data_IF_264776170529
#
_entry.id   IF_264776170529
#
_cell.length_a   1.000
_cell.length_b   1.000
_cell.length_c   1.000
_cell.angle_alpha   90.00
_cell.angle_beta   90.00
_cell.angle_gamma   90.00
#
_symmetry.space_group_name_H-M   'P 1'
#
loop_
_entity.id
_entity.type
_entity.pdbx_description
1 polymer ?
#
# COMPACT_ATOMS: atom_id res chain seq x y z
N UNK A 1 -23.14 16.47 -14.77
CA UNK A 1 -24.68 16.33 -14.85
C UNK A 1 -25.40 17.58 -14.77
N UNK A 2 -25.90 18.59 -16.08
CA UNK A 2 -26.14 20.09 -15.94
C UNK A 2 -27.03 20.32 -14.47
N UNK A 3 -27.13 20.97 -13.99
CA UNK A 3 -27.93 22.02 -12.78
C UNK A 3 -29.41 21.94 -13.49
N UNK A 4 -29.43 21.30 -14.12
CA UNK A 4 -31.05 21.82 -15.15
C UNK A 4 -31.89 20.57 -14.81
N UNK A 5 -30.82 19.26 -14.53
CA UNK A 5 -31.72 17.86 -14.39
C UNK A 5 -31.97 17.84 -12.50
N UNK A 6 -31.56 18.43 -11.68
CA UNK A 6 -31.27 18.67 -9.92
C UNK A 6 -32.79 19.26 -9.97
N UNK A 7 -32.80 20.38 -10.79
CA UNK A 7 -33.85 21.26 -10.64
C UNK A 7 -35.36 20.88 -10.79
N UNK A 8 -35.12 20.10 -12.15
CA UNK A 8 -36.45 19.60 -12.85
C UNK A 8 -36.79 18.04 -12.07
N UNK A 9 -36.11 17.40 -11.60
CA UNK A 9 -36.45 16.62 -10.41
C UNK A 9 -37.10 16.86 -9.12
N UNK A 10 -36.32 18.39 -8.58
CA UNK A 10 -36.67 18.49 -7.83
C UNK A 10 -38.22 18.88 -7.69
N UNK A 11 -38.48 19.87 -8.95
CA UNK A 11 -39.84 20.03 -9.14
C UNK A 11 -40.82 18.62 -9.45
N UNK A 12 -40.18 17.63 -10.08
CA UNK A 12 -40.93 16.46 -10.39
C UNK A 12 -40.90 15.78 -8.55
N UNK A 13 -40.26 16.09 -7.85
CA UNK A 13 -40.24 15.15 -6.17
C UNK A 13 -41.54 16.10 -5.35
N UNK A 14 -41.12 18.04 -5.63
CA UNK A 14 -41.95 18.34 -5.21
C UNK A 14 -43.53 18.15 -5.63
N UNK A 15 -43.83 18.27 -6.90
CA UNK A 15 -45.16 17.72 -8.28
C UNK A 15 -45.59 16.46 -7.01
N UNK A 16 -44.40 14.76 -7.18
CA UNK A 16 -45.02 13.88 -6.81
C UNK A 16 -45.63 13.84 -5.57
N UNK A 17 -44.92 14.72 -4.33
CA UNK A 17 -44.97 14.47 -2.57
C UNK A 17 -46.44 15.67 -2.57
N UNK A 18 -46.72 16.53 -3.53
CA UNK A 18 -48.01 17.15 -3.87
C UNK A 18 -49.00 16.28 -4.04
N UNK A 19 -48.83 15.21 -5.00
CA UNK A 19 -49.61 14.50 -5.19
C UNK A 19 -49.88 13.08 -4.27
N UNK A 20 -48.73 12.82 -4.02
CA UNK A 20 -48.71 11.95 -2.68
C UNK A 20 -49.46 12.04 -1.58
N UNK A 21 -49.67 13.56 -0.81
CA UNK A 21 -50.91 14.46 0.12
C UNK A 21 -52.07 14.10 -0.62
N UNK A 22 -52.62 14.20 -1.53
CA UNK A 22 -53.84 13.97 -2.19
C UNK A 22 -54.52 12.67 -2.57
N UNK A 23 -53.41 11.68 -2.75
CA UNK A 23 -53.69 10.01 -2.93
C UNK A 23 -53.66 9.19 -1.54
N UNK A 24 -53.05 9.69 -0.09
CA UNK A 24 -52.84 8.86 0.41
C UNK A 24 -54.25 9.08 1.66
N UNK A 25 -55.29 10.15 1.22
CA UNK A 25 -56.39 10.15 1.98
C UNK A 25 -57.17 9.09 1.38
N UNK A 26 -57.50 9.01 0.05
CA UNK A 26 -58.23 7.97 -0.79
C UNK A 26 -57.79 7.02 -0.46
N UNK A 27 -56.54 6.03 -0.18
CA UNK A 27 -56.61 4.99 0.14
C UNK A 27 -56.55 4.90 1.93
N UNK A 28 -56.45 5.75 2.53
CA UNK A 28 -56.67 5.32 4.13
C UNK A 28 -58.79 5.17 4.18
N UNK A 29 -59.06 5.29 3.59
CA UNK A 29 -60.73 5.03 3.52
C UNK A 29 -61.41 3.85 3.04
N UNK A 30 -61.02 3.37 4.35
CA UNK A 30 -61.40 1.63 4.34
C UNK A 30 -63.01 1.86 3.86
N UNK A 31 -63.93 2.39 4.41
CA UNK A 31 -65.02 2.93 4.49
C UNK A 31 -66.09 3.04 3.15
N UNK A 32 -65.37 3.31 2.38
CA UNK A 32 -65.67 3.80 1.20
C UNK A 32 -65.73 2.63 -0.37
N UNK A 33 -65.91 2.31 -1.14
CA UNK A 33 -66.15 1.43 -2.03
C UNK A 33 -64.92 2.26 -3.11
N UNK A 34 -64.11 3.04 -2.74
CA UNK A 34 -63.28 3.63 -4.03
C UNK A 34 -62.39 4.02 -3.25
N UNK A 35 -61.75 2.44 -3.01
CA UNK A 35 -59.79 2.67 -2.86
C UNK A 35 -59.19 2.45 -4.33
N UNK A 36 -58.08 3.55 -4.50
CA UNK A 36 -57.54 3.44 -5.78
C UNK A 36 -56.45 2.14 -5.95
N UNK A 37 -56.51 1.17 -6.59
CA UNK A 37 -55.78 -0.18 -6.85
C UNK A 37 -54.17 0.70 -6.37
N UNK A 38 -53.37 -0.01 -6.31
CA UNK A 38 -51.80 0.29 -6.24
C UNK A 38 -51.26 0.22 -7.79
N UNK A 39 -51.78 -0.84 -8.68
CA UNK A 39 -51.09 -0.68 -10.10
C UNK A 39 -52.06 0.47 -10.99
N UNK A 40 -52.96 1.37 -10.46
CA UNK A 40 -52.95 2.72 -11.04
C UNK A 40 -52.05 3.89 -10.75
N UNK A 41 -51.46 3.37 -9.46
CA UNK A 41 -50.99 4.92 -9.00
C UNK A 41 -49.28 3.89 -9.31
N UNK A 42 -49.21 2.98 -9.56
CA UNK A 42 -47.93 2.02 -10.25
C UNK A 42 -47.74 2.90 -11.68
N UNK A 43 -49.11 3.11 -12.53
CA UNK A 43 -48.72 3.36 -14.20
C UNK A 43 -48.75 4.94 -14.06
N UNK A 44 -49.44 5.98 -12.66
CA UNK A 44 -49.66 7.01 -13.32
C UNK A 44 -47.96 7.41 -12.59
N UNK A 45 -46.88 6.40 -11.60
CA UNK A 45 -45.72 6.85 -11.21
C UNK A 45 -44.65 6.31 -12.60
N UNK A 46 -45.27 5.55 -13.25
CA UNK A 46 -44.35 5.21 -14.21
C UNK A 46 -44.53 6.30 -15.62
N UNK A 47 -45.78 6.96 -15.90
CA UNK A 47 -46.02 7.87 -16.75
C UNK A 47 -45.05 9.81 -16.11
N UNK A 48 -45.29 9.66 -14.85
CA UNK A 48 -44.39 10.93 -14.20
C UNK A 48 -43.41 10.74 -14.47
N UNK A 49 -42.56 9.78 -13.94
CA UNK A 49 -40.82 9.40 -14.14
C UNK A 49 -40.44 8.92 -15.54
N UNK A 50 -41.76 8.37 -16.34
CA UNK A 50 -41.07 8.24 -17.59
C UNK A 50 -39.85 8.85 -18.40
N UNK A 51 -39.92 10.68 -18.48
CA UNK A 51 -38.88 11.16 -19.11
C UNK A 51 -37.67 11.00 -17.86
N UNK A 52 -37.60 10.49 -16.72
CA UNK A 52 -36.04 10.42 -16.12
C UNK A 52 -35.44 8.87 -16.30
N UNK A 53 -36.10 8.03 -17.21
CA UNK A 53 -36.11 6.97 -17.38
C UNK A 53 -34.39 6.56 -17.58
N UNK A 54 -33.92 7.25 -19.18
CA UNK A 54 -32.71 7.52 -19.52
C UNK A 54 -31.54 7.48 -18.42
N UNK A 55 -31.98 8.58 -17.47
CA UNK A 55 -31.31 9.22 -16.69
C UNK A 55 -30.70 8.06 -15.58
N UNK A 56 -31.84 7.65 -14.99
CA UNK A 56 -31.83 5.86 -14.36
C UNK A 56 -30.81 5.30 -14.70
N UNK A 57 -30.98 4.80 -15.96
CA UNK A 57 -30.76 3.68 -17.02
C UNK A 57 -29.12 4.01 -16.91
N UNK A 58 -28.62 5.08 -17.55
CA UNK A 58 -27.35 5.77 -17.33
C UNK A 58 -26.76 6.16 -16.28
N UNK A 59 -27.64 6.39 -15.20
CA UNK A 59 -26.96 6.59 -13.98
C UNK A 59 -25.11 6.49 -13.59
N UNK A 60 -24.93 5.22 -13.29
CA UNK A 60 -23.89 4.80 -13.26
C UNK A 60 -22.51 5.18 -14.33
N UNK A 61 -22.88 5.40 -15.33
CA UNK A 61 -21.69 5.43 -16.60
C UNK A 61 -21.70 7.38 -16.12
N UNK A 62 -22.75 8.28 -15.76
CA UNK A 62 -22.59 9.58 -15.18
C UNK A 62 -21.97 10.05 -13.89
N UNK A 63 -21.80 8.84 -12.72
CA UNK A 63 -21.00 9.03 -11.85
C UNK A 63 -19.86 8.53 -11.85
N UNK A 64 -19.50 7.82 -12.72
CA UNK A 64 -18.04 7.38 -13.43
C UNK A 64 -17.67 8.94 -14.23
N UNK A 65 -18.17 9.14 -15.32
CA UNK A 65 -17.18 10.19 -15.59
C UNK A 65 -17.53 11.52 -15.06
N UNK A 66 -18.12 11.97 -13.71
CA UNK A 66 -18.50 12.67 -12.77
C UNK A 66 -16.83 12.45 -11.76
N UNK A 67 -16.98 11.39 -11.04
CA UNK A 67 -15.62 10.76 -10.49
C UNK A 67 -14.37 11.24 -11.08
N UNK A 68 -13.99 10.75 -12.17
CA UNK A 68 -13.16 10.75 -13.20
C UNK A 68 -12.52 12.51 -13.10
N UNK A 69 -13.95 13.42 -13.76
CA UNK A 69 -13.58 14.26 -13.72
C UNK A 69 -13.23 15.32 -12.48
N UNK A 70 -13.45 14.96 -11.21
CA UNK A 70 -13.27 15.42 -9.98
C UNK A 70 -11.81 14.35 -9.97
N UNK A 71 -11.38 13.92 -9.78
CA UNK A 71 -9.92 13.27 -9.71
C UNK A 71 -8.97 13.89 -10.89
N UNK A 72 -9.23 14.15 -11.93
CA UNK A 72 -8.50 14.99 -12.73
C UNK A 72 -8.55 16.56 -12.33
N UNK A 73 -8.77 17.16 -11.61
CA UNK A 73 -8.88 18.55 -10.73
C UNK A 73 -8.01 18.41 -9.28
N UNK A 74 -7.61 17.07 -9.00
CA UNK A 74 -7.10 17.34 -8.08
C UNK A 74 -5.39 17.74 -8.19
N UNK A 75 -4.73 18.45 -7.66
CA UNK A 75 -3.47 18.10 -8.37
C UNK A 75 -2.70 17.65 -7.10
N UNK A 76 -1.79 16.24 -7.90
CA UNK A 76 -0.83 15.65 -7.14
C UNK A 76 0.32 15.95 -7.29
N UNK A 77 1.06 16.48 -7.90
CA UNK A 77 2.47 16.87 -8.38
C UNK A 77 2.62 18.51 -8.37
N UNK A 78 3.70 18.20 -8.27
CA UNK A 78 4.64 19.73 -8.10
C UNK A 78 6.23 19.55 -8.71
N UNK A 79 7.01 20.85 -9.22
CA UNK A 79 8.45 20.67 -9.30
C UNK A 79 9.09 20.53 -7.80
N UNK A 80 8.53 20.82 -6.89
CA UNK A 80 9.48 20.39 -5.45
C UNK A 80 8.88 19.29 -5.37
N UNK A 81 9.96 18.31 -4.28
CA UNK A 81 9.20 17.21 -3.58
C UNK A 81 9.04 17.24 -2.33
N UNK A 82 8.93 18.61 -1.07
CA UNK A 82 8.16 18.74 -0.12
C UNK A 82 6.67 19.21 -0.60
N UNK A 83 6.34 19.72 -1.68
CA UNK A 83 5.14 20.58 -2.20
C UNK A 83 3.98 19.02 -2.85
N UNK A 84 5.01 18.42 -3.40
CA UNK A 84 4.42 16.88 -3.76
C UNK A 84 4.05 16.25 -3.09
N UNK A 85 4.76 15.88 -1.69
CA UNK A 85 4.06 15.33 -0.43
C UNK A 85 3.27 15.82 -0.29
N UNK A 86 3.18 16.98 0.01
CA UNK A 86 2.30 18.08 1.13
C UNK A 86 0.69 18.01 0.26
N UNK A 87 0.88 17.87 -1.36
CA UNK A 87 -0.65 17.43 -2.07
C UNK A 87 -0.85 16.17 -1.97
N UNK A 88 0.00 15.24 -1.84
CA UNK A 88 -0.32 13.63 -1.36
C UNK A 88 -1.41 13.23 -0.38
N UNK A 89 -0.84 14.29 0.73
CA UNK A 89 -1.28 14.17 1.97
C UNK A 89 -2.75 14.68 2.03
N UNK A 90 -2.55 15.82 1.39
CA UNK A 90 -4.32 17.01 1.07
C UNK A 90 -4.75 16.17 0.40
N UNK A 91 -4.47 15.40 -0.73
CA UNK A 91 -5.42 14.54 -1.18
C UNK A 91 -6.19 13.63 -0.98
N UNK A 92 -5.84 12.92 0.27
CA UNK A 92 -6.56 11.49 1.22
C UNK A 92 -7.98 12.39 1.49
N UNK A 93 -8.09 13.44 2.44
CA UNK A 93 -9.35 13.66 2.72
C UNK A 93 -10.30 14.41 1.39
N UNK A 94 -9.83 15.15 0.81
CA UNK A 94 -10.51 15.19 -1.05
C UNK A 94 -10.98 13.89 -1.81
N UNK A 95 -9.86 12.92 -2.01
CA UNK A 95 -10.74 12.12 -2.55
C UNK A 95 -11.79 11.02 -1.79
N UNK A 96 -11.80 11.23 -0.08
CA UNK A 96 -12.54 10.51 0.26
C UNK A 96 -14.05 11.24 0.81
N UNK A 97 -14.36 12.97 0.45
CA UNK A 97 -15.09 13.65 0.61
C UNK A 97 -15.74 13.23 -0.62
N UNK A 98 -14.86 13.18 -1.91
CA UNK A 98 -15.58 13.08 -3.41
C UNK A 98 -16.43 11.97 -3.55
N UNK A 99 -15.71 11.04 -2.96
CA UNK A 99 -16.61 9.20 -2.41
C UNK A 99 -17.87 9.36 -1.71
N UNK A 100 -17.67 10.06 -0.36
CA UNK A 100 -18.94 9.70 -0.35
C UNK A 100 -20.29 11.03 -0.45
N UNK A 101 -20.09 11.95 -0.93
CA UNK A 101 -20.68 12.46 -2.33
C UNK A 101 -21.24 11.96 -2.87
N UNK A 102 -20.43 11.35 -3.47
CA UNK A 102 -21.24 10.15 -4.64
C UNK A 102 -22.23 9.15 -3.93
N UNK A 103 -22.02 8.60 -2.76
CA UNK A 103 -22.78 7.85 -1.89
C UNK A 103 -23.99 8.51 -1.61
N UNK A 104 -23.74 9.80 -1.26
CA UNK A 104 -25.00 10.94 -1.34
C UNK A 104 -25.71 11.07 -2.25
N UNK A 105 -25.23 11.23 -3.51
CA UNK A 105 -26.11 11.71 -4.49
C UNK A 105 -26.94 10.12 -4.81
N UNK A 106 -26.31 8.97 -4.87
CA UNK A 106 -26.77 7.64 -5.07
C UNK A 106 -28.05 7.79 -4.10
N UNK A 107 -27.77 8.05 -2.78
CA UNK A 107 -29.16 7.86 -2.17
C UNK A 107 -30.36 8.88 -1.90
N UNK A 108 -29.76 9.76 -2.80
CA UNK A 108 -30.45 11.30 -2.84
C UNK A 108 -31.47 11.25 -4.14
N UNK A 109 -30.60 10.18 -4.60
CA UNK A 109 -31.35 10.01 -6.57
C UNK A 109 -31.91 8.86 -6.86
N UNK A 110 -31.31 7.59 -6.25
CA UNK A 110 -31.95 6.65 -6.45
C UNK A 110 -32.45 5.58 -5.06
N UNK A 111 -32.44 6.18 -4.21
CA UNK A 111 -32.62 5.86 -2.61
C UNK A 111 -31.60 4.45 -2.60
N UNK A 112 -30.70 4.69 -2.78
CA UNK A 112 -29.83 3.70 -2.78
C UNK A 112 -29.48 2.93 -3.38
N UNK A 113 -31.10 2.35 -4.39
CA UNK A 113 -30.78 1.31 -5.32
C UNK A 113 -29.83 0.88 -6.31
N UNK A 114 -29.27 1.63 -6.58
CA UNK A 114 -27.72 1.77 -7.78
C UNK A 114 -26.47 1.58 -6.62
N UNK A 115 -26.45 1.34 -5.68
CA UNK A 115 -25.23 1.31 -4.69
C UNK A 115 -24.46 0.04 -5.12
N UNK A 116 -24.94 -1.30 -5.43
CA UNK A 116 -24.47 -2.12 -5.95
C UNK A 116 -23.78 -1.61 -7.31
N UNK A 117 -24.06 -1.34 -7.85
CA UNK A 117 -23.97 -1.31 -9.33
C UNK A 117 -22.48 -0.50 -8.94
N UNK A 118 -22.73 0.54 -8.15
CA UNK A 118 -21.93 2.11 -7.84
C UNK A 118 -20.91 1.92 -7.55
N UNK A 119 -20.88 0.37 -6.77
CA UNK A 119 -19.28 -0.17 -5.80
C UNK A 119 -18.28 -0.45 -6.93
N UNK A 120 -18.71 -0.85 -8.40
CA UNK A 120 -17.68 -0.98 -9.62
C UNK A 120 -16.75 0.11 -9.78
N UNK A 121 -18.07 1.25 -9.91
CA UNK A 121 -17.29 2.86 -9.80
C UNK A 121 -16.55 3.06 -9.39
N UNK A 122 -16.49 2.78 -7.53
CA UNK A 122 -15.91 3.28 -6.98
C UNK A 122 -14.72 2.89 -6.91
N UNK A 123 -14.41 1.69 -7.01
CA UNK A 123 -13.49 0.69 -7.10
C UNK A 123 -12.55 1.22 -8.12
N UNK A 124 -13.08 1.46 -9.61
CA UNK A 124 -12.34 1.80 -10.43
C UNK A 124 -11.72 3.19 -10.13
N UNK A 125 -12.62 4.31 -9.38
CA UNK A 125 -12.38 5.43 -9.29
C UNK A 125 -10.63 5.61 -7.91
N UNK A 126 -10.47 4.57 -7.05
CA UNK A 126 -10.05 4.12 -5.66
C UNK A 126 -8.54 3.84 -6.74
N UNK A 127 -8.96 2.69 -7.14
CA UNK A 127 -7.71 2.43 -7.99
C UNK A 127 -7.01 3.05 -8.96
N UNK A 128 -7.12 4.12 -9.52
CA UNK A 128 -6.68 5.59 -10.41
C UNK A 128 -5.90 6.41 -9.58
N UNK A 129 -7.17 6.91 -8.15
CA UNK A 129 -6.17 7.48 -7.04
C UNK A 129 -4.86 6.70 -7.08
N UNK A 130 -5.05 5.39 -6.51
CA UNK A 130 -3.69 4.77 -6.16
C UNK A 130 -2.40 5.06 -7.23
N UNK A 131 -3.33 4.71 -8.56
CA UNK A 131 -2.01 4.88 -9.58
C UNK A 131 -1.76 6.35 -9.75
N UNK A 132 -2.29 7.32 -9.40
CA UNK A 132 -1.81 8.79 -9.35
C UNK A 132 -0.57 8.81 -8.04
N UNK A 133 -0.98 8.10 -6.73
CA UNK A 133 -0.22 8.23 -5.79
C UNK A 133 1.19 7.74 -6.45
N UNK A 134 1.21 6.10 -7.01
CA UNK A 134 2.34 5.81 -7.46
C UNK A 134 3.19 6.45 -8.35
N UNK A 135 2.31 7.29 -9.28
CA UNK A 135 2.80 8.28 -10.19
C UNK A 135 3.80 9.07 -9.50
N UNK A 136 3.37 9.64 -8.75
CA UNK A 136 3.76 10.65 -7.79
C UNK A 136 5.08 10.17 -7.19
N UNK A 137 4.90 9.04 -6.62
CA UNK A 137 6.11 8.66 -5.93
C UNK A 137 7.18 8.20 -6.59
N UNK A 138 6.85 7.52 -7.35
CA UNK A 138 7.76 7.45 -9.00
C UNK A 138 8.55 8.94 -9.15
N UNK A 139 8.31 9.37 -9.60
CA UNK A 139 8.46 10.99 -10.02
C UNK A 139 9.36 11.56 -8.95
N UNK A 140 8.95 11.51 -7.87
CA UNK A 140 9.89 11.76 -7.02
C UNK A 140 11.14 10.81 -6.71
N UNK A 141 11.38 9.73 -6.66
CA UNK A 141 11.97 8.86 -7.07
C UNK A 141 13.31 9.41 -8.01
N UNK A 142 12.41 9.42 -9.45
CA UNK A 142 13.65 9.51 -10.56
C UNK A 142 14.26 11.88 -10.44
N UNK A 143 13.53 12.46 -9.86
CA UNK A 143 14.05 13.60 -9.16
C UNK A 143 15.36 13.31 -8.72
N UNK A 144 15.54 12.32 -7.32
CA UNK A 144 16.58 12.52 -6.91
C UNK A 144 17.78 10.91 -7.45
N UNK A 145 17.06 10.75 -8.43
CA UNK A 145 17.79 9.61 -9.84
C UNK A 145 19.33 9.60 -9.46
N UNK A 146 19.51 11.12 -9.39
CA UNK A 146 21.15 11.86 -9.79
C UNK A 146 22.39 11.69 -8.98
N UNK A 147 20.94 11.65 -7.82
CA UNK A 147 21.94 12.12 -6.77
C UNK A 147 22.17 10.67 -5.81
N UNK A 148 21.78 9.47 -6.78
CA UNK A 148 22.08 8.37 -6.52
C UNK A 148 23.76 7.70 -6.09
N UNK A 149 24.08 7.54 -4.63
CA UNK A 149 25.37 7.49 -4.53
C UNK A 149 26.36 8.25 -3.38
N UNK A 150 25.22 8.68 -2.93
CA UNK A 150 25.63 10.08 -1.36
C UNK A 150 24.60 9.48 -0.32
N UNK A 151 24.60 10.15 0.36
CA UNK A 151 24.13 9.84 1.84
C UNK A 151 23.12 11.43 1.87
N UNK A 152 22.05 10.65 1.57
CA UNK A 152 20.79 11.87 1.48
C UNK A 152 19.53 11.31 2.35
N UNK A 153 20.25 12.44 3.73
CA UNK A 153 18.90 11.99 4.78
C UNK A 153 17.90 13.03 4.85
N UNK A 154 17.95 13.93 3.55
CA UNK A 154 16.89 14.68 3.78
C UNK A 154 15.66 13.99 2.78
N UNK A 155 16.14 13.13 1.53
CA UNK A 155 15.48 12.70 1.16
C UNK A 155 14.72 11.03 1.61
N UNK A 156 16.00 10.57 3.00
CA UNK A 156 15.10 9.26 3.90
C UNK A 156 13.79 10.21 4.57
N UNK A 157 14.09 11.35 4.96
CA UNK A 157 13.12 12.01 6.35
C UNK A 157 11.66 11.93 5.41
N UNK A 158 12.03 12.38 3.94
CA UNK A 158 10.74 12.74 3.07
C UNK A 158 10.18 11.40 2.33
N UNK A 159 11.07 10.59 2.44
CA UNK A 159 10.71 8.68 2.36
C UNK A 159 9.45 8.35 3.72
N UNK A 160 10.23 8.48 5.10
CA UNK A 160 9.26 7.81 5.54
C UNK A 160 8.08 8.79 5.91
N UNK A 161 8.03 10.48 5.55
CA UNK A 161 6.78 10.78 4.84
C UNK A 161 5.85 10.75 4.47
N UNK A 162 5.95 10.03 3.17
CA UNK A 162 5.35 8.93 2.19
C UNK A 162 4.89 8.03 3.01
N UNK A 163 5.72 7.13 3.79
CA UNK A 163 4.78 6.05 4.26
C UNK A 163 4.14 6.37 5.27
N UNK A 164 4.15 7.18 6.42
CA UNK A 164 3.02 8.70 6.77
C UNK A 164 1.64 8.20 6.20
N UNK A 165 1.66 9.00 5.24
CA UNK A 165 0.91 9.05 3.89
C UNK A 165 0.27 7.76 3.66
N UNK A 166 0.73 6.93 3.44
CA UNK A 166 0.67 5.13 2.74
C UNK A 166 -0.48 5.24 4.19
N UNK A 167 -0.09 5.38 5.56
CA UNK A 167 -0.68 5.21 6.34
C UNK A 167 -1.92 5.49 6.74
N UNK A 168 -2.14 6.98 6.31
CA UNK A 168 -2.94 7.91 6.45
C UNK A 168 -4.00 6.87 5.70
N UNK A 169 -3.88 6.82 4.63
CA UNK A 169 -4.96 5.99 3.27
C UNK A 169 -5.13 5.30 3.60
N UNK A 170 -4.39 4.01 4.16
CA UNK A 170 -4.89 2.97 4.48
C UNK A 170 -5.86 2.87 5.73
N UNK A 171 -5.41 4.07 6.41
CA UNK A 171 -6.83 4.14 7.68
C UNK A 171 -8.01 4.44 7.26
N UNK A 172 -7.59 5.84 6.43
CA UNK A 172 -8.97 6.63 5.58
C UNK A 172 -10.27 5.31 4.89
N UNK A 173 -8.93 4.42 4.26
CA UNK A 173 -9.87 3.51 3.40
C UNK A 173 -10.55 2.11 4.46
N UNK A 174 -10.33 2.05 5.52
CA UNK A 174 -10.76 1.01 6.39
C UNK A 174 -12.07 1.90 6.69
N UNK A 175 -11.77 2.92 7.61
CA UNK A 175 -12.53 3.39 7.74
C UNK A 175 -13.89 3.82 6.96
N UNK A 176 -13.61 4.11 5.50
CA UNK A 176 -14.73 4.63 4.38
C UNK A 176 -15.38 3.38 4.40
N UNK A 177 -14.57 1.75 4.11
CA UNK A 177 -15.32 0.62 3.50
C UNK A 177 -16.29 0.30 4.96
N UNK A 178 -15.79 0.53 5.72
CA UNK A 178 -16.37 0.21 7.16
C UNK A 178 -17.72 0.95 7.22
N UNK A 179 -17.81 2.51 7.31
CA UNK A 179 -18.64 3.49 7.07
C UNK A 179 -20.34 2.75 5.92
N UNK A 180 -19.33 2.75 4.99
CA UNK A 180 -20.12 2.29 3.98
C UNK A 180 -20.73 1.17 3.49
N UNK A 181 -20.23 -0.15 4.31
CA UNK A 181 -20.94 -1.26 4.91
C UNK A 181 -21.72 -1.26 5.59
N UNK A 182 -21.59 -0.18 6.65
CA UNK A 182 -22.87 -0.08 7.65
C UNK A 182 -24.08 0.84 6.86
N UNK A 183 -23.88 1.87 5.77
CA UNK A 183 -24.86 2.61 5.35
C UNK A 183 -25.37 1.60 3.99
N UNK A 184 -24.75 0.66 3.93
CA UNK A 184 -25.30 -0.53 2.74
C UNK A 184 -26.51 -1.21 3.95
N UNK A 185 -26.20 -1.78 5.04
CA UNK A 185 -26.99 -2.51 5.60
C UNK A 185 -28.05 -2.01 6.38
N UNK A 186 -27.61 -0.34 6.16
CA UNK A 186 -28.71 0.73 6.81
C UNK A 186 -30.24 0.56 5.58
N UNK A 187 -29.77 0.92 4.33
CA UNK A 187 -30.46 1.10 2.76
C UNK A 187 -31.08 0.04 2.90
N UNK A 188 -30.59 -0.93 2.71
CA UNK A 188 -31.15 -2.49 2.86
C UNK A 188 -32.22 -2.42 3.82
N UNK A 189 -32.14 -2.76 5.08
CA UNK A 189 -33.30 -2.91 6.01
C UNK A 189 -34.10 -1.68 5.90
N UNK A 190 -34.11 -0.62 5.25
CA UNK A 190 -35.35 0.34 4.75
C UNK A 190 -35.95 0.06 4.02
N UNK A 191 -35.23 -0.34 2.77
CA UNK A 191 -36.12 -0.98 1.67
C UNK A 191 -36.61 -2.56 1.97
N UNK A 192 -36.17 -3.63 3.16
CA UNK A 192 -36.89 -4.54 3.39
C UNK A 192 -38.38 -3.94 4.59
N UNK A 193 -38.19 -3.17 5.28
CA UNK A 193 -38.67 -2.70 6.71
C UNK A 193 -40.37 -1.50 5.99
N UNK A 194 -39.89 -0.62 4.64
CA UNK A 194 -40.87 -0.45 3.33
C UNK A 194 -41.62 -1.37 2.80
N UNK A 195 -41.43 -3.07 2.74
CA UNK A 195 -42.41 -3.87 2.29
C UNK A 195 -43.42 -4.14 3.03
N UNK A 196 -44.81 -4.51 2.18
CA UNK A 196 -46.07 -4.46 2.72
C UNK A 196 -46.53 -5.36 3.54
N UNK A 197 -45.81 -6.16 4.18
CA UNK A 197 -46.34 -7.23 5.23
C UNK A 197 -45.78 -6.66 6.18
N UNK A 198 -45.42 -5.70 6.63
CA UNK A 198 -44.75 -5.43 8.11
C UNK A 198 -45.22 -4.23 8.49
N UNK A 199 -46.18 -3.29 8.09
CA UNK A 199 -46.54 -1.96 8.94
C UNK A 199 -48.02 -1.77 7.98
N UNK A 200 -48.93 -1.21 9.35
CA UNK A 200 -50.36 -1.29 8.39
C UNK A 200 -50.61 0.42 8.26
N UNK A 201 -48.96 0.97 7.69
CA UNK A 201 -49.03 2.09 7.49
C UNK A 201 -48.15 2.39 6.74
N UNK A 202 -48.18 2.19 5.14
CA UNK A 202 -47.16 2.69 3.84
C UNK A 202 -48.51 3.28 2.92
N UNK A 203 -47.33 4.58 2.33
CA UNK A 203 -47.55 5.65 1.33
C UNK A 203 -47.77 4.34 0.23
N UNK A 204 -49.34 4.57 -0.38
CA UNK A 204 -48.86 3.76 -1.82
C UNK A 204 -48.22 4.05 -2.73
N UNK A 205 -47.61 5.54 -2.87
CA UNK A 205 -47.16 6.53 -3.93
C UNK A 205 -45.77 6.07 -3.78
N UNK A 206 -45.33 5.74 -2.26
CA UNK A 206 -43.59 5.56 -2.27
C UNK A 206 -43.45 4.16 -2.78
N UNK A 207 -44.17 3.44 -2.37
CA UNK A 207 -44.26 2.07 -2.96
C UNK A 207 -43.77 2.06 -4.49
N UNK A 208 -44.48 2.50 -5.21
CA UNK A 208 -45.13 2.85 -6.50
C UNK A 208 -43.59 3.10 -7.01
N UNK A 209 -43.03 4.67 -6.30
CA UNK A 209 -41.78 5.12 -6.94
C UNK A 209 -40.67 4.29 -6.77
N UNK A 210 -40.41 3.56 -6.02
CA UNK A 210 -39.50 2.37 -5.39
C UNK A 210 -40.01 0.95 -6.61
N UNK A 211 -40.77 0.49 -6.98
CA UNK A 211 -41.04 -0.39 -7.47
C UNK A 211 -40.69 0.20 -8.90
N UNK A 212 -41.01 1.43 -9.82
CA UNK A 212 -40.34 1.86 -10.62
C UNK A 212 -38.63 1.67 -11.01
N UNK A 213 -38.11 2.65 -9.54
CA UNK A 213 -36.63 2.45 -10.14
C UNK A 213 -36.12 1.29 -9.48
N UNK A 214 -36.72 0.08 -9.06
CA UNK A 214 -36.34 -1.15 -8.81
C UNK A 214 -36.22 -1.58 -10.55
N UNK A 215 -37.14 -1.28 -11.08
CA UNK A 215 -37.48 -1.95 -13.07
C UNK A 215 -36.90 -1.72 -13.69
N UNK A 216 -35.87 -0.50 -13.19
CA UNK A 216 -35.30 -0.01 -14.30
C UNK A 216 -34.03 0.20 -13.68
N UNK A 217 -33.42 -0.30 -12.96
CA UNK A 217 -32.16 -0.59 -11.99
C UNK A 217 -32.06 -2.09 -12.43
N UNK A 218 -32.98 -2.91 -12.24
CA UNK A 218 -32.21 -4.10 -11.77
C UNK A 218 -31.27 -5.17 -12.66
N UNK A 219 -30.02 -5.11 -13.06
CA UNK A 219 -29.55 -5.81 -13.64
C UNK A 219 -29.16 -7.09 -12.17
N UNK A 220 -29.06 -6.67 -11.10
CA UNK A 220 -28.44 -7.46 -10.62
C UNK A 220 -28.73 -8.09 -9.10
N UNK A 221 -30.37 -8.81 -9.37
CA UNK A 221 -30.98 -9.38 -7.92
C UNK A 221 -29.99 -10.27 -7.39
N UNK A 222 -29.33 -11.54 -7.91
CA UNK A 222 -28.62 -12.30 -7.39
C UNK A 222 -27.58 -12.29 -6.42
N UNK A 223 -26.83 -10.80 -7.32
CA UNK A 223 -25.65 -10.41 -6.43
C UNK A 223 -25.71 -9.82 -5.01
N UNK A 224 -27.12 -9.25 -4.57
CA UNK A 224 -27.57 -8.19 -3.59
C UNK A 224 -27.96 -9.46 -2.51
N UNK A 225 -28.37 -10.44 -2.46
CA UNK A 225 -28.27 -11.75 -1.44
C UNK A 225 -27.28 -11.91 -0.96
N UNK A 226 -26.17 -12.31 -1.45
CA UNK A 226 -25.11 -12.98 -1.07
C UNK A 226 -24.31 -11.86 -0.80
N UNK A 227 -24.19 -10.23 -1.32
CA UNK A 227 -23.72 -9.40 -0.28
C UNK A 227 -24.10 -8.81 1.01
N UNK A 228 -25.44 -9.06 1.15
CA UNK A 228 -26.48 -8.46 2.31
C UNK A 228 -25.75 -9.46 3.19
N UNK A 229 -26.32 -10.93 3.16
CA UNK A 229 -25.45 -12.11 3.97
C UNK A 229 -24.01 -11.86 4.31
N UNK A 230 -22.96 -11.48 3.43
CA UNK A 230 -21.68 -11.31 3.66
C UNK A 230 -21.29 -10.39 4.91
N UNK A 231 -22.46 -9.28 4.10
CA UNK A 231 -22.11 -7.92 4.84
C UNK A 231 -22.80 -8.16 6.22
N UNK A 232 -23.76 -8.33 6.94
CA UNK A 232 -24.19 -9.27 8.03
C UNK A 232 -23.73 -10.22 8.88
N UNK A 233 -22.41 -11.21 8.08
CA UNK A 233 -21.76 -11.44 8.96
C UNK A 233 -20.29 -11.15 8.89
N UNK A 234 -19.71 -9.91 8.61
CA UNK A 234 -18.69 -9.30 8.40
C UNK A 234 -17.56 -9.79 7.79
N UNK A 235 -17.87 -11.15 6.97
CA UNK A 235 -17.31 -11.38 5.66
C UNK A 235 -16.99 -11.05 4.33
N UNK A 236 -17.68 -10.25 4.04
CA UNK A 236 -17.95 -9.49 2.52
C UNK A 236 -16.57 -8.82 2.73
N UNK A 237 -15.80 -8.47 1.57
CA UNK A 237 -15.24 -7.07 1.20
C UNK A 237 -15.94 -7.04 0.40
N UNK A 238 -15.73 -5.06 0.21
CA UNK A 238 -16.97 -4.09 -0.57
C UNK A 238 -16.15 -4.41 -1.56
N UNK A 239 -14.25 -3.79 -1.13
CA UNK A 239 -13.58 -2.78 -2.65
C UNK A 239 -12.48 -4.62 -2.54
N UNK A 240 -12.72 -5.50 -3.18
CA UNK A 240 -11.54 -7.11 -3.17
C UNK A 240 -10.20 -6.55 -3.52
N UNK A 241 -10.06 -5.84 -4.66
CA UNK A 241 -9.09 -5.38 -5.10
C UNK A 241 -8.32 -4.17 -4.63
N UNK A 242 -8.90 -3.45 -3.63
CA UNK A 242 -8.28 -2.08 -3.03
C UNK A 242 -7.14 -2.66 -2.14
N UNK A 243 -7.42 -3.59 -0.75
CA UNK A 243 -6.08 -3.76 0.14
C UNK A 243 -5.43 -4.16 -0.35
N UNK A 244 -5.17 -4.63 -2.19
CA UNK A 244 -4.60 -5.61 -2.48
C UNK A 244 -3.50 -4.25 -3.25
N UNK A 245 -3.96 -3.61 -3.63
CA UNK A 245 -3.21 -2.18 -4.72
C UNK A 245 -2.69 -1.39 -3.14
N UNK A 246 -3.16 -1.22 -2.36
CA UNK A 246 -2.97 0.05 -1.19
C UNK A 246 -1.48 -1.31 -0.57
N UNK A 247 -1.74 -2.42 -0.10
CA UNK A 247 -0.47 -3.20 0.03
C UNK A 247 0.66 -3.46 -0.47
N UNK A 248 0.21 -3.99 -1.78
CA UNK A 248 1.26 -3.49 -3.22
C UNK A 248 2.15 -2.04 -3.16
N UNK A 249 0.92 -1.47 -3.05
CA UNK A 249 1.72 0.43 -2.94
C UNK A 249 2.48 0.87 -1.69
N UNK A 250 1.95 0.21 -0.54
CA UNK A 250 2.95 0.23 0.59
C UNK A 250 4.54 -0.41 0.22
N UNK A 251 4.13 -2.10 0.19
CA UNK A 251 5.70 -2.78 -0.83
C UNK A 251 6.32 -1.51 -1.36
N UNK A 252 5.95 -1.38 -2.17
CA UNK A 252 7.02 -0.30 -3.34
C UNK A 252 7.57 1.28 -2.18
N UNK A 253 6.55 1.73 -1.66
CA UNK A 253 7.18 2.51 -0.79
C UNK A 253 8.00 2.52 0.18
N UNK A 254 7.89 0.97 0.77
CA UNK A 254 8.66 0.57 1.96
C UNK A 254 10.32 0.23 0.99
N UNK A 255 10.42 -0.35 -0.19
CA UNK A 255 11.17 -0.30 -0.96
C UNK A 255 11.77 0.64 -1.45
N UNK A 256 11.05 1.89 -1.61
CA UNK A 256 12.29 2.99 -1.91
C UNK A 256 12.77 4.06 -0.73
N UNK A 257 12.00 3.80 0.25
CA UNK A 257 12.91 4.48 1.24
C UNK A 257 13.76 3.25 1.77
N UNK A 258 13.89 2.10 1.90
CA UNK A 258 15.21 1.03 1.91
C UNK A 258 16.39 1.36 1.11
N UNK A 259 15.82 1.61 -0.55
CA UNK A 259 16.84 2.06 -1.44
C UNK A 259 17.38 3.40 -0.64
N UNK A 260 17.18 4.15 -0.47
CA UNK A 260 17.37 5.83 -0.08
C UNK A 260 18.37 5.47 0.77
N UNK A 261 18.56 4.58 2.19
CA UNK A 261 18.84 4.41 2.69
C UNK A 261 20.53 3.29 1.90
N UNK A 262 19.94 2.23 1.41
CA UNK A 262 21.06 0.87 1.35
C UNK A 262 22.12 1.46 -0.04
N UNK A 263 21.27 2.62 -0.47
CA UNK A 263 22.64 3.26 -1.65
C UNK A 263 23.84 3.72 -1.37
N UNK A 264 24.12 4.02 -0.45
CA UNK A 264 25.20 4.39 -0.07
C UNK A 264 26.38 3.31 0.22
N UNK A 265 25.80 2.32 0.85
CA UNK A 265 26.51 0.56 1.19
C UNK A 265 26.38 0.12 0.05
N UNK A 266 25.52 0.31 -1.19
CA UNK A 266 25.94 -0.26 -2.64
C UNK A 266 27.15 0.38 -3.29
N UNK A 267 27.06 2.04 -3.36
CA UNK A 267 28.08 2.55 -3.58
C UNK A 267 29.42 2.43 -2.83
N UNK A 268 29.73 2.01 -2.17
CA UNK A 268 30.91 1.33 -0.98
C UNK A 268 31.46 -0.13 -1.26
N UNK A 269 31.03 -0.45 -1.59
CA UNK A 269 30.84 -2.12 -2.22
C UNK A 269 31.18 -2.24 -3.76
N UNK A 270 30.48 -1.13 -4.48
CA UNK A 270 30.93 -1.12 -5.63
C UNK A 270 32.42 -1.18 -6.42
N UNK A 271 32.41 -2.31 -6.91
CA UNK A 271 33.48 -3.01 -7.53
C UNK A 271 34.65 -3.61 -6.48
N UNK A 272 34.14 -3.78 -5.26
CA UNK A 272 34.59 -4.80 -3.94
C UNK A 272 35.58 -5.49 -4.70
N UNK A 273 34.78 -6.66 -5.36
CA UNK A 273 35.42 -7.96 -6.28
C UNK A 273 36.47 -8.25 -7.02
N UNK A 274 36.79 -6.33 -7.49
CA UNK A 274 37.88 -6.07 -8.49
C UNK A 274 38.91 -5.73 -8.13
N UNK A 275 38.85 -5.17 -6.62
CA UNK A 275 40.19 -4.38 -6.10
C UNK A 275 41.41 -5.09 -6.17
N UNK A 276 42.44 -4.49 -7.06
CA UNK A 276 43.64 -4.85 -7.01
C UNK A 276 44.32 -5.83 -6.13
N UNK A 277 43.98 -5.71 -4.82
CA UNK A 277 44.18 -5.94 -3.39
C UNK A 277 44.40 -7.46 -2.74
N UNK A 278 43.29 -8.22 -3.92
CA UNK A 278 43.38 -9.53 -3.60
C UNK A 278 44.16 -10.54 -4.17
N UNK A 279 44.22 -9.70 -5.86
CA UNK A 279 45.20 -10.09 -6.74
C UNK A 279 46.80 -9.80 -6.39
N UNK A 280 46.91 -8.50 -6.09
CA UNK A 280 48.48 -8.01 -5.86
C UNK A 280 49.66 -8.87 -5.20
N UNK A 281 50.26 -9.58 -5.81
CA UNK A 281 51.28 -10.54 -5.44
C UNK A 281 52.69 -9.90 -5.08
N UNK A 282 52.58 -9.34 -3.72
CA UNK A 282 53.77 -8.92 -3.32
C UNK A 282 54.65 -9.64 -3.04
N UNK A 283 54.99 -10.75 -3.64
CA UNK A 283 56.39 -11.38 -3.64
C UNK A 283 57.85 -10.94 -3.48
N UNK A 284 58.39 -11.00 -3.10
CA UNK A 284 60.18 -10.52 -2.61
C UNK A 284 59.79 -8.54 -1.79
N UNK A 285 58.60 -8.38 -1.47
CA UNK A 285 58.19 -7.35 -0.42
C UNK A 285 58.83 -8.18 1.22
N UNK A 286 58.85 -7.11 2.28
CA UNK A 286 58.80 -7.19 3.36
C UNK A 286 57.02 -7.70 3.88
N UNK A 287 56.43 -7.17 3.16
CA UNK A 287 54.63 -7.18 3.33
C UNK A 287 54.08 -8.50 3.47
N UNK A 288 55.44 -9.38 2.85
CA UNK A 288 54.53 -10.77 2.43
C UNK A 288 54.91 -11.49 4.09
N UNK A 289 55.65 -11.17 5.37
CA UNK A 289 55.80 -12.01 6.05
C UNK A 289 55.27 -11.04 7.18
N UNK A 290 55.11 -9.79 6.93
CA UNK A 290 53.91 -8.70 8.02
C UNK A 290 52.77 -9.73 8.58
N UNK A 291 53.02 -9.42 10.13
CA UNK A 291 52.04 -10.71 11.03
C UNK A 291 50.64 -9.70 10.88
N UNK A 292 49.31 -10.86 10.69
CA UNK A 292 47.69 -9.94 10.96
C UNK A 292 48.11 -9.12 11.60
N UNK A 293 48.53 -8.53 12.89
CA UNK A 293 48.23 -7.38 13.40
C UNK A 293 48.09 -6.25 12.18
N UNK A 294 49.41 -6.16 11.42
CA UNK A 294 49.56 -5.05 10.39
C UNK A 294 48.78 -4.70 9.06
N UNK A 295 47.58 -5.24 9.64
CA UNK A 295 46.39 -5.40 8.58
C UNK A 295 45.51 -4.32 9.28
N UNK A 296 44.55 -3.34 8.46
CA UNK A 296 43.57 -2.43 9.13
C UNK A 296 42.69 -2.77 7.99
N UNK A 297 41.05 -2.85 8.69
CA UNK A 297 40.28 -2.51 7.70
C UNK A 297 40.31 -1.54 6.38
N UNK A 298 39.86 -2.46 5.04
CA UNK A 298 39.90 -0.64 3.87
C UNK A 298 38.73 0.25 4.15
N UNK A 299 38.97 1.47 3.96
CA UNK A 299 38.41 2.63 3.93
C UNK A 299 36.69 2.25 3.60
N UNK A 300 36.38 1.89 2.15
CA UNK A 300 35.04 1.08 1.98
C UNK A 300 34.52 0.41 3.15
N UNK A 301 35.21 -0.59 3.72
CA UNK A 301 34.81 -1.39 4.53
C UNK A 301 34.67 -0.59 6.30
N UNK A 302 35.75 0.14 6.39
CA UNK A 302 35.03 1.14 7.89
C UNK A 302 34.17 2.09 7.59
N UNK A 303 33.79 2.99 5.92
CA UNK A 303 33.02 3.58 5.87
C UNK A 303 31.51 2.85 5.98
N UNK A 304 31.53 2.04 5.68
CA UNK A 304 30.17 1.18 5.86
C UNK A 304 30.10 0.86 7.79
N UNK A 305 31.01 0.63 8.15
CA UNK A 305 30.72 -0.08 9.51
C UNK A 305 30.31 1.87 10.34
N UNK A 306 30.83 2.54 9.33
CA UNK A 306 30.72 4.05 10.50
C UNK A 306 29.57 4.47 10.01
N UNK A 307 28.59 4.46 8.53
CA UNK A 307 27.73 4.22 8.55
C UNK A 307 26.53 3.38 8.72
N UNK A 308 26.27 2.62 9.54
CA UNK A 308 25.63 1.81 9.90
C UNK A 308 25.49 1.90 11.84
N UNK A 309 26.68 2.41 11.73
CA UNK A 309 26.31 2.61 13.67
C UNK A 309 25.76 3.96 13.53
N UNK A 310 25.66 4.84 12.60
CA UNK A 310 24.85 6.24 12.36
C UNK A 310 23.59 6.40 12.53
N UNK A 311 23.11 5.12 11.60
CA UNK A 311 21.61 4.98 11.35
C UNK A 311 20.57 4.68 12.46
N UNK A 312 21.06 4.39 13.82
CA UNK A 312 19.57 4.43 14.83
C UNK A 312 19.31 6.02 15.13
N UNK A 313 20.32 7.20 14.92
CA UNK A 313 19.92 8.28 15.35
C UNK A 313 19.28 9.18 14.36
N UNK A 314 19.26 8.48 13.03
CA UNK A 314 18.40 9.64 11.66
C UNK A 314 17.10 8.51 12.10
N UNK A 315 16.45 7.09 12.81
CA UNK A 315 15.54 6.72 12.91
C UNK A 315 14.81 7.55 14.36
N UNK A 316 15.86 7.86 15.31
CA UNK A 316 15.13 8.65 16.30
C UNK A 316 13.60 9.23 16.44
N UNK A 317 14.10 10.45 15.40
CA UNK A 317 13.11 11.24 14.88
C UNK A 317 11.49 11.23 14.71
N UNK A 318 10.99 9.79 14.54
CA UNK A 318 9.90 9.19 13.81
C UNK A 318 9.57 8.01 14.76
N UNK A 319 9.67 8.65 16.11
CA UNK A 319 9.14 7.39 17.59
C UNK A 319 7.87 6.22 16.76
N UNK A 320 8.45 4.99 16.23
CA UNK A 320 7.25 4.83 15.72
C UNK A 320 6.70 4.01 16.85
N UNK A 321 6.64 4.06 17.70
CA UNK A 321 5.54 3.48 18.93
C UNK A 321 4.48 4.53 18.41
N UNK A 322 4.53 5.81 18.93
CA UNK A 322 3.44 6.75 19.10
C UNK A 322 2.97 7.47 17.63
N UNK A 323 3.23 6.31 16.65
CA UNK A 323 3.14 7.24 15.28
C UNK A 323 2.51 5.76 15.03
N UNK A 324 1.06 6.29 14.80
CA UNK A 324 -0.21 4.98 14.43
C UNK A 324 0.12 5.06 12.98
N UNK A 325 -0.15 6.12 12.10
CA UNK A 325 0.16 5.96 10.73
C UNK A 325 1.46 4.70 9.97
N UNK A 326 2.17 5.29 10.45
CA UNK A 326 3.28 4.74 10.48
C UNK A 326 3.74 2.76 10.84
N UNK A 327 3.37 2.85 11.98
CA UNK A 327 2.98 1.61 12.21
C UNK A 327 2.24 0.61 11.24
N UNK A 328 1.04 1.44 10.67
CA UNK A 328 -0.19 0.58 10.01
C UNK A 328 0.43 0.42 8.36
N UNK A 329 1.33 1.44 7.84
CA UNK A 329 1.59 1.30 7.18
C UNK A 329 3.28 0.13 6.78
N UNK A 330 3.78 -0.10 7.89
CA UNK A 330 4.88 -1.03 8.73
C UNK A 330 4.06 -2.18 8.38
N UNK A 331 3.23 -2.76 9.26
CA UNK A 331 2.09 -3.92 9.11
C UNK A 331 1.67 -4.74 7.79
N UNK A 332 1.52 -3.53 7.03
CA UNK A 332 0.65 -3.63 6.07
C UNK A 332 1.75 -3.76 4.76
N UNK A 333 2.69 -3.46 4.74
CA UNK A 333 4.00 -3.18 3.89
C UNK A 333 5.31 -4.18 4.00
N UNK A 334 5.99 -4.40 3.01
CA UNK A 334 7.07 -5.40 3.04
C UNK A 334 8.43 -4.31 3.55
N UNK A 335 9.66 -5.13 3.93
CA UNK A 335 10.77 -4.79 4.15
C UNK A 335 11.57 -5.61 3.60
N UNK A 336 12.73 -5.27 2.67
CA UNK A 336 13.54 -6.33 1.89
C UNK A 336 14.43 -6.86 3.07
N UNK A 337 14.67 -8.05 3.06
CA UNK A 337 15.61 -9.06 3.60
C UNK A 337 14.75 -9.52 5.06
N UNK A 338 13.69 -9.44 5.10
CA UNK A 338 12.76 -10.12 6.52
C UNK A 338 11.93 -10.38 5.85
N UNK A 339 10.92 -12.40 6.02
CA UNK A 339 10.62 -13.23 5.86
C UNK A 339 9.86 -13.23 7.12
N UNK A 340 9.40 -12.80 8.29
CA UNK A 340 8.97 -12.72 9.38
C UNK A 340 8.48 -11.68 10.32
N UNK A 341 7.88 -10.59 10.14
CA UNK A 341 7.78 -9.00 11.07
C UNK A 341 6.53 -9.62 12.54
N UNK A 342 6.20 -10.51 12.81
CA UNK A 342 5.29 -10.74 14.13
C UNK A 342 5.91 -10.73 15.17
N UNK A 343 7.69 -10.70 14.74
CA UNK A 343 8.37 -11.35 15.80
C UNK A 343 8.72 -9.99 16.58
N UNK A 344 8.52 -8.83 15.79
CA UNK A 344 9.82 -7.46 16.72
C UNK A 344 8.50 -6.70 17.12
N UNK A 345 8.90 -6.22 18.51
CA UNK A 345 7.97 -5.25 19.01
C UNK A 345 8.11 -3.50 19.24
N UNK A 346 9.67 -3.76 18.69
CA UNK A 346 10.04 -2.25 18.17
C UNK A 346 9.68 -2.17 16.59
N UNK A 347 9.41 -1.47 15.66
CA UNK A 347 9.53 -1.29 14.40
C UNK A 347 10.62 -0.82 13.84
N UNK A 348 11.60 -0.04 14.47
CA UNK A 348 12.57 0.81 14.51
C UNK A 348 13.56 -0.59 13.94
N UNK A 349 13.82 -1.54 15.03
CA UNK A 349 14.64 -2.42 15.06
C UNK A 349 14.42 -3.09 13.49
N UNK A 350 13.54 -3.27 13.25
CA UNK A 350 12.93 -3.91 11.88
C UNK A 350 13.64 -3.40 10.71
N UNK A 351 13.87 -2.13 10.61
CA UNK A 351 14.64 -1.17 9.78
C UNK A 351 16.06 -1.74 9.87
N UNK A 352 16.71 -1.48 11.07
CA UNK A 352 17.91 -1.68 11.58
C UNK A 352 18.64 -3.04 10.94
N UNK A 353 17.44 -3.92 11.17
CA UNK A 353 17.39 -5.56 10.88
C UNK A 353 17.73 -5.56 9.25
N UNK A 354 16.60 -5.31 8.88
CA UNK A 354 16.81 -5.30 6.91
C UNK A 354 18.07 -4.42 6.59
N UNK A 355 18.28 -3.53 7.07
CA UNK A 355 19.61 -2.89 6.79
C UNK A 355 20.38 -3.47 7.00
N UNK A 356 20.90 -4.17 7.74
CA UNK A 356 22.48 -4.68 8.48
C UNK A 356 22.18 -6.24 7.91
N UNK A 357 21.24 -6.95 7.59
CA UNK A 357 21.00 -7.92 6.68
C UNK A 357 21.53 -7.76 5.37
N UNK A 358 20.93 -6.80 4.51
CA UNK A 358 21.12 -6.69 3.47
C UNK A 358 22.50 -6.18 3.32
N UNK A 359 23.09 -5.64 3.96
CA UNK A 359 24.93 -5.46 4.43
C UNK A 359 25.03 -6.61 3.95
N UNK A 360 25.08 -7.53 4.96
CA UNK A 360 25.65 -8.79 5.29
C UNK A 360 25.65 -9.52 3.88
N UNK A 361 24.37 -9.76 3.40
CA UNK A 361 24.49 -9.82 2.45
C UNK A 361 24.90 -9.81 1.00
N UNK A 362 24.85 -8.59 0.88
CA UNK A 362 25.81 -7.56 -0.26
C UNK A 362 27.18 -8.14 -0.29
N UNK A 363 27.37 -7.74 1.11
CA UNK A 363 29.02 -8.00 1.10
C UNK A 363 29.90 -9.56 0.78
N UNK A 364 28.54 -10.99 1.11
CA UNK A 364 28.86 -12.05 0.78
C UNK A 364 29.31 -12.44 -0.47
N UNK A 365 27.93 -11.60 -0.83
CA UNK A 365 27.90 -11.69 -2.55
C UNK A 365 28.91 -10.95 -3.47
N UNK A 366 29.77 -9.71 -2.81
CA UNK A 366 30.88 -9.32 -3.44
C UNK A 366 32.13 -10.24 -3.25
N UNK A 367 32.15 -10.42 -1.84
CA UNK A 367 33.23 -11.26 -1.64
C UNK A 367 33.48 -12.88 -2.54
N UNK A 368 31.97 -13.89 -2.61
CA UNK A 368 32.00 -14.74 -3.69
C UNK A 368 32.44 -14.25 -4.99
N UNK A 369 32.33 -13.26 -5.51
CA UNK A 369 32.46 -12.58 -6.61
C UNK A 369 33.96 -12.27 -7.36
N UNK A 370 34.84 -12.38 -5.61
CA UNK A 370 36.33 -12.02 -6.00
C UNK A 370 36.79 -12.90 -6.74
N UNK A 371 37.62 -12.80 -7.91
CA UNK A 371 38.40 -14.31 -8.87
C UNK A 371 39.44 -15.22 -7.86
N UNK A 372 40.58 -14.76 -7.76
CA UNK A 372 41.52 -15.01 -7.07
C UNK A 372 41.98 -14.61 -5.93
N UNK A 373 42.48 -15.16 -5.03
CA UNK A 373 42.87 -14.66 -3.59
C UNK A 373 44.50 -15.06 -3.41
N UNK A 374 45.38 -13.65 -2.87
CA UNK A 374 46.77 -14.32 -2.95
C UNK A 374 46.70 -13.98 -1.54
N UNK A 375 47.69 -14.99 -0.47
CA UNK A 375 48.02 -15.05 0.30
C UNK A 375 47.91 -13.95 1.18
N UNK A 376 48.21 -12.33 0.69
CA UNK A 376 47.94 -10.81 1.20
C UNK A 376 47.21 -10.61 1.56
N UNK A 377 46.29 -10.84 -0.14
CA UNK A 377 44.75 -10.81 -0.34
C UNK A 377 43.67 -11.19 0.77
N UNK A 378 44.31 -12.53 1.18
CA UNK A 378 43.14 -12.91 1.72
C UNK A 378 43.25 -12.99 3.48
N UNK A 379 44.74 -12.24 3.93
CA UNK A 379 44.45 -11.95 4.87
C UNK A 379 43.84 -10.42 5.29
N UNK A 380 43.74 -10.00 4.14
CA UNK A 380 43.27 -8.85 4.57
C UNK A 380 41.62 -8.72 4.06
N UNK A 381 41.57 -9.59 3.42
CA UNK A 381 39.76 -10.33 3.13
C UNK A 381 39.29 -10.00 4.60
N UNK A 382 40.04 -11.38 5.48
CA UNK A 382 39.83 -11.89 6.59
C UNK A 382 39.70 -10.46 7.81
N UNK A 383 40.38 -9.54 7.65
CA UNK A 383 40.89 -8.62 8.37
C UNK A 383 38.84 -7.69 8.17
N UNK A 384 38.90 -7.12 6.73
CA UNK A 384 37.66 -6.61 6.32
C UNK A 384 36.91 -7.50 6.67
N UNK A 385 36.21 -8.97 6.52
CA UNK A 385 34.96 -9.57 7.18
C UNK A 385 35.08 -9.60 8.59
N UNK A 386 35.71 -9.68 9.14
CA UNK A 386 36.21 -9.69 10.79
C UNK A 386 35.64 -7.98 11.19
N UNK A 387 36.32 -7.24 11.04
CA UNK A 387 35.20 -6.01 11.15
C UNK A 387 34.17 -6.10 10.89
N UNK A 388 33.78 -6.05 9.81
CA UNK A 388 32.49 -5.65 9.52
C UNK A 388 31.87 -6.53 10.04
N UNK A 389 31.56 -8.03 10.65
CA UNK A 389 30.90 -8.94 11.62
C UNK A 389 30.76 -8.35 13.29
N UNK A 390 32.45 -7.85 13.59
CA UNK A 390 31.86 -6.80 14.93
C UNK A 390 31.31 -6.20 14.57
N UNK A 391 30.84 -5.30 13.55
CA UNK A 391 29.64 -4.18 13.41
C UNK A 391 28.48 -4.32 13.22
N UNK A 392 27.91 -5.62 12.52
CA UNK A 392 27.20 -6.06 12.65
C UNK A 392 26.39 -6.55 13.77
N UNK A 393 27.11 -7.02 14.72
CA UNK A 393 27.04 -7.85 15.83
C UNK A 393 26.92 -6.62 16.68
N UNK A 394 27.26 -5.52 16.43
CA UNK A 394 27.43 -4.83 17.42
C UNK A 394 26.42 -3.38 16.91
N UNK A 395 25.41 -3.40 15.68
CA UNK A 395 24.36 -3.16 15.52
C UNK A 395 23.10 -4.09 15.63
N UNK A 396 23.33 -5.19 16.60
CA UNK A 396 22.70 -5.71 16.60
C UNK A 396 21.87 -6.72 16.45
N UNK A 397 22.60 -7.28 14.91
CA UNK A 397 21.72 -8.24 14.12
C UNK A 397 21.92 -9.45 14.44
N UNK A 398 21.31 -10.64 14.84
CA UNK A 398 20.83 -11.78 15.55
C UNK A 398 21.60 -13.19 14.60
N UNK A 399 21.36 -12.73 13.13
CA UNK A 399 21.32 -13.92 12.30
C UNK A 399 22.07 -13.44 11.33
N UNK A 400 23.55 -13.97 12.07
CA UNK A 400 25.41 -14.04 11.13
C UNK A 400 25.99 -14.86 10.98
N UNK A 401 24.64 -16.36 10.87
CA UNK A 401 25.39 -17.94 11.11
C UNK A 401 26.40 -17.67 9.40
N UNK A 402 25.27 -17.69 8.45
CA UNK A 402 26.13 -17.59 7.60
C UNK A 402 27.38 -16.74 7.17
N UNK A 403 27.36 -15.79 7.54
CA UNK A 403 28.67 -14.56 7.02
C UNK A 403 29.53 -15.10 8.51
N UNK A 404 29.69 -15.66 9.24
CA UNK A 404 30.46 -16.09 10.50
C UNK A 404 31.29 -17.53 9.45
N UNK A 405 30.00 -18.10 9.18
CA UNK A 405 30.49 -19.56 8.51
C UNK A 405 31.53 -19.33 7.01
N UNK A 406 31.62 -18.26 6.35
CA UNK A 406 32.28 -17.92 5.36
C UNK A 406 33.81 -17.35 6.07
N UNK A 407 33.58 -16.33 6.95
CA UNK A 407 34.65 -16.48 7.84
C UNK A 407 35.55 -17.19 8.14
N UNK A 408 35.19 -18.48 8.65
CA UNK A 408 35.91 -19.40 8.98
C UNK A 408 36.17 -20.46 7.85
N UNK A 409 35.61 -20.35 6.96
CA UNK A 409 36.31 -21.17 6.03
C UNK A 409 37.09 -20.13 5.25
N UNK A 410 37.49 -19.23 5.13
CA UNK A 410 38.16 -18.34 4.68
C UNK A 410 39.50 -18.72 5.66
N UNK A 411 39.49 -18.40 7.12
CA UNK A 411 40.47 -18.92 7.67
C UNK A 411 40.81 -20.21 8.36
N UNK A 412 40.10 -21.24 8.04
CA UNK A 412 40.68 -22.30 8.25
C UNK A 412 42.14 -22.82 7.11
N UNK A 413 43.11 -23.66 7.85
CA UNK A 413 44.12 -24.05 7.07
C UNK A 413 43.46 -25.49 5.93
N UNK A 414 43.80 -26.04 5.31
CA UNK A 414 43.70 -27.34 3.94
C UNK A 414 42.90 -27.89 5.01
N UNK A 415 43.34 -28.81 5.75
CA UNK A 415 42.74 -29.62 6.31
C UNK A 415 41.86 -29.20 7.11
N UNK A 416 41.63 -28.41 7.95
CA UNK A 416 40.65 -27.73 8.66
C UNK A 416 39.25 -27.28 7.62
N UNK A 417 39.76 -26.63 6.81
CA UNK A 417 39.14 -26.26 5.43
C UNK A 417 37.84 -27.44 5.01
N UNK A 418 38.62 -28.49 4.61
CA UNK A 418 38.06 -30.27 4.53
C UNK A 418 36.66 -30.77 5.47
N UNK A 419 37.18 -30.31 6.81
CA UNK A 419 36.15 -31.00 7.99
C UNK A 419 34.91 -29.64 8.15
N UNK A 420 35.62 -28.45 8.02
CA UNK A 420 34.25 -27.31 7.98
C UNK A 420 33.07 -27.58 6.53
N UNK A 421 33.51 -27.71 5.82
CA UNK A 421 33.12 -27.97 3.90
C UNK A 421 32.17 -28.93 4.70
N UNK A 422 31.87 -29.91 5.04
CA UNK A 422 30.73 -30.75 5.50
C UNK A 422 29.86 -30.29 5.37
N UNK A 423 29.50 -29.26 6.53
CA UNK A 423 28.52 -28.71 7.34
C UNK A 423 28.04 -27.68 6.37
N UNK A 424 28.90 -27.10 5.79
CA UNK A 424 28.48 -25.49 5.07
C UNK A 424 28.00 -25.95 4.10
N UNK A 425 27.12 -24.34 3.19
CA UNK A 425 26.45 -24.48 2.24
C UNK A 425 27.09 -24.48 0.65
N UNK A 426 27.07 -25.53 -0.01
CA UNK A 426 28.19 -26.23 -1.09
C UNK A 426 28.63 -24.87 -1.73
N UNK A 427 27.67 -24.23 -2.74
CA UNK A 427 27.51 -23.33 -3.35
C UNK A 427 29.34 -21.93 -2.72
N UNK A 428 28.64 -22.14 -1.13
CA UNK A 428 29.84 -20.90 -0.84
C UNK A 428 31.17 -21.84 -0.38
N UNK A 429 31.45 -23.09 -0.25
CA UNK A 429 32.48 -23.90 -0.12
C UNK A 429 33.08 -24.02 -1.26
N UNK A 430 32.51 -24.34 -2.61
CA UNK A 430 33.09 -24.69 -3.68
C UNK A 430 33.99 -23.63 -4.46
N UNK A 431 33.47 -22.18 -4.10
CA UNK A 431 33.72 -20.77 -4.64
C UNK A 431 34.87 -20.15 -4.11
N UNK A 432 34.90 -21.01 -2.33
CA UNK A 432 36.03 -20.39 -1.05
C UNK A 432 37.40 -20.92 -1.81
N UNK A 433 36.79 -22.39 -2.26
CA UNK A 433 38.39 -23.52 -2.74
C UNK A 433 38.95 -22.77 -3.89
N UNK A 434 37.36 -22.82 -4.76
CA UNK A 434 38.45 -22.61 -6.22
C UNK A 434 39.65 -20.64 -5.89
N UNK A 435 38.60 -20.03 -5.16
CA UNK A 435 39.76 -18.44 -4.44
C UNK A 435 40.20 -18.77 -4.25
N UNK A 436 40.72 -19.44 -3.41
CA UNK A 436 42.05 -20.00 -2.67
C UNK A 436 43.53 -20.80 -2.80
N UNK A 437 42.75 -21.45 -4.40
CA UNK A 437 43.43 -22.44 -4.73
C UNK A 437 43.71 -23.76 -3.73
N UNK A 438 42.48 -24.46 -2.97
CA UNK A 438 42.68 -25.46 -2.36
C UNK A 438 42.57 -26.85 -3.00
#
# INVERSE_FOLDING_TARGET
>A
MNVMTEKDRQEANRFGKSIQNQIQPLYRNVSSNETIPLSTVEVFVFELYSPYTDVFQNYTRYEQEQLQNALDTIQFDTSDTSGSIQLLSASIPSVFAIANETIDRCKQLTNGRTIISLKNVLQTFFIAYIKELRRVVNNIRERHAKILGSEDWDLFRQTIRILEICGDLILAYEQFESSLAQQMLQMISEWFYKTPKNKQHEDIYDIAVESFIINITSSDKYDFISIVAGLENATYTIFPDIPKQLSEFSDECHRFSFDVVFLPIQSLLNGFSKLSVWASDNRGTIVADLPSLSFVPQENITKIGQYLLMLPQHFEPFNLQDNQQLGIAFKKGKLPFLEDRELFNDLTSCWLDSIAMGTMRLCMEQTLQIQTLTTTGLKQLLMDLRYLCSVLEDFGLKDIADFDDMIQLFAADEVKFEELAREKPARMVSTIRTMRHL
#
